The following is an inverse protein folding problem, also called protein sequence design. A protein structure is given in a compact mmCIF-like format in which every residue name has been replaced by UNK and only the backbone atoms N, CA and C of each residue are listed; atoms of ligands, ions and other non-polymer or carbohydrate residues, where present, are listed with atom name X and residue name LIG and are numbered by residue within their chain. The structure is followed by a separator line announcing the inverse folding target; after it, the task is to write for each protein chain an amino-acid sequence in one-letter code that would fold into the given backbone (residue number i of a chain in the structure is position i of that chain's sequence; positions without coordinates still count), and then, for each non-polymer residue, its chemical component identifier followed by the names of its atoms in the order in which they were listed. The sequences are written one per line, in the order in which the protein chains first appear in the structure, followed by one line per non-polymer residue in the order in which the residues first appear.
data_IF_770615281741
#
_entry.id   IF_770615281741
#
_cell.length_a   1.000
_cell.length_b   1.000
_cell.length_c   1.000
_cell.angle_alpha   90.00
_cell.angle_beta   90.00
_cell.angle_gamma   90.00
#
_symmetry.space_group_name_H-M   'P 1'
#
loop_
_entity.id
_entity.type
_entity.pdbx_description
1 polymer ?
#
# COMPACT_ATOMS: atom_id res chain seq x y z
N UNK A 1 -3.52 -19.17 12.41
CA UNK A 1 -2.39 -19.14 11.08
C UNK A 1 -2.85 -20.56 10.13
N UNK A 2 -2.55 -21.61 10.30
CA UNK A 2 -2.84 -22.98 9.61
C UNK A 2 -3.93 -22.79 8.83
N UNK A 3 -4.81 -22.40 9.57
CA UNK A 3 -6.73 -22.12 8.55
C UNK A 3 -6.55 -21.24 7.65
N UNK A 4 -6.05 -20.35 7.63
CA UNK A 4 -5.64 -19.27 6.59
C UNK A 4 -4.91 -19.66 5.50
N UNK A 5 -3.87 -20.24 5.65
CA UNK A 5 -3.16 -21.02 4.84
C UNK A 5 -3.89 -21.58 3.84
N UNK A 6 -4.82 -22.70 4.70
CA UNK A 6 -5.52 -23.87 3.79
C UNK A 6 -6.71 -23.35 3.34
N UNK A 7 -6.88 -21.81 3.55
CA UNK A 7 -8.40 -21.12 2.60
C UNK A 7 -7.49 -20.89 1.49
N UNK A 8 -6.29 -19.79 1.15
CA UNK A 8 -5.73 -19.03 0.46
C UNK A 8 -5.32 -20.16 -0.57
N UNK A 9 -4.56 -21.37 0.28
CA UNK A 9 -4.43 -22.48 -1.08
C UNK A 9 -5.40 -23.10 -1.92
N UNK A 10 -6.68 -23.14 -1.21
CA UNK A 10 -7.95 -24.01 -1.79
C UNK A 10 -8.46 -22.94 -2.72
N UNK A 11 -7.98 -21.36 -2.90
CA UNK A 11 -8.52 -20.38 -3.77
C UNK A 11 -6.94 -20.20 -4.85
N UNK A 12 -6.35 -20.47 -5.04
CA UNK A 12 -5.00 -20.53 -5.69
C UNK A 12 -5.20 -21.29 -7.11
N UNK A 13 -6.23 -22.54 -7.35
CA UNK A 13 -6.21 -22.96 -8.65
C UNK A 13 -7.45 -22.20 -9.69
N UNK A 14 -7.80 -21.58 -8.67
CA UNK A 14 -8.61 -19.83 -9.71
C UNK A 14 -8.12 -18.82 -10.26
N UNK A 15 -6.53 -19.02 -9.85
CA UNK A 15 -5.70 -17.81 -10.50
C UNK A 15 -4.63 -18.88 -11.04
N UNK A 16 -4.41 -19.87 -11.30
CA UNK A 16 -3.10 -20.27 -12.15
C UNK A 16 -3.71 -20.22 -13.42
N UNK A 17 -2.71 -20.42 -14.28
CA UNK A 17 -2.21 -19.89 -15.80
C UNK A 17 -3.66 -21.03 -16.46
N UNK A 18 -4.33 -20.47 -17.58
CA UNK A 18 -5.63 -20.99 -18.04
C UNK A 18 -7.11 -20.63 -17.13
N UNK A 19 -7.20 -20.21 -15.95
CA UNK A 19 -8.38 -19.50 -15.71
C UNK A 19 -8.49 -18.12 -15.60
N UNK A 20 -10.29 -17.68 -15.39
CA UNK A 20 -10.95 -16.72 -15.81
C UNK A 20 -10.52 -15.54 -15.26
N UNK A 21 -9.47 -15.71 -13.41
CA UNK A 21 -9.18 -14.99 -12.75
C UNK A 21 -7.47 -14.97 -12.90
N UNK A 22 -6.68 -15.14 -14.17
CA UNK A 22 -5.25 -15.43 -14.15
C UNK A 22 -5.54 -14.25 -13.59
N UNK A 23 -5.75 -12.92 -14.65
CA UNK A 23 -5.56 -11.19 -14.67
C UNK A 23 -5.25 -10.63 -12.90
N UNK A 24 -5.83 -11.57 -12.35
CA UNK A 24 -5.74 -10.66 -11.18
C UNK A 24 -4.38 -11.88 -10.03
N UNK A 25 -3.89 -12.44 -10.66
CA UNK A 25 -2.48 -13.59 -9.95
C UNK A 25 -1.76 -12.97 -8.95
N UNK A 26 -1.53 -11.34 -10.07
CA UNK A 26 -0.56 -10.64 -8.85
C UNK A 26 -0.62 -10.07 -7.81
N UNK A 27 -2.20 -9.99 -7.48
CA UNK A 27 -2.92 -9.72 -6.11
C UNK A 27 -2.92 -10.82 -5.25
N UNK A 28 -2.99 -11.83 -5.65
CA UNK A 28 -3.32 -13.06 -5.13
C UNK A 28 -1.80 -13.49 -4.91
N UNK A 29 -1.40 -13.41 -5.35
CA UNK A 29 0.74 -13.14 -4.88
C UNK A 29 0.65 -12.58 -3.89
N UNK A 30 0.75 -11.10 -4.05
CA UNK A 30 1.21 -10.42 -3.00
C UNK A 30 0.79 -10.68 -1.47
N UNK A 31 -0.96 -11.37 -1.78
CA UNK A 31 -2.02 -11.32 -0.39
C UNK A 31 -0.87 -12.45 -0.40
N UNK A 32 -0.57 -13.46 -0.45
CA UNK A 32 0.11 -14.81 -0.19
C UNK A 32 1.55 -14.38 0.69
N UNK A 33 2.09 -13.73 0.01
CA UNK A 33 3.90 -13.06 0.23
C UNK A 33 3.70 -12.55 1.27
N UNK A 34 2.75 -11.35 1.63
CA UNK A 34 2.72 -10.75 2.75
C UNK A 34 2.24 -11.33 4.15
N UNK A 35 1.11 -12.73 3.71
CA UNK A 35 0.97 -13.24 5.07
C UNK A 35 1.46 -14.35 5.49
N UNK A 36 2.05 -15.35 4.01
CA UNK A 36 3.20 -16.49 4.32
C UNK A 36 4.50 -15.89 3.32
N UNK A 37 5.84 -16.73 3.78
CA UNK A 37 6.83 -16.82 3.25
C UNK A 37 6.95 -17.11 2.09
N UNK A 38 7.42 -16.74 0.92
CA UNK A 38 7.68 -16.99 -0.24
C UNK A 38 8.72 -18.81 -0.33
N UNK A 39 7.74 -19.52 -1.23
CA UNK A 39 8.03 -20.75 -1.41
C UNK A 39 9.52 -20.84 -2.12
N UNK A 40 9.91 -19.82 -2.88
CA UNK A 40 10.84 -19.61 -3.74
C UNK A 40 12.05 -20.41 -3.18
N UNK A 41 12.54 -21.10 -3.76
CA UNK A 41 14.17 -21.90 -3.41
C UNK A 41 15.28 -21.65 -4.82
N UNK A 42 16.20 -20.59 -4.25
CA UNK A 42 17.82 -20.66 -5.27
C UNK A 42 18.05 -22.19 -5.45
N UNK A 43 18.09 -22.15 -7.12
CA UNK A 43 18.32 -23.61 -7.59
C UNK A 43 19.69 -23.86 -7.80
N UNK A 44 20.64 -23.09 -7.60
CA UNK A 44 21.78 -23.02 -7.71
C UNK A 44 22.61 -22.30 -6.39
N UNK A 45 23.71 -22.82 -6.21
CA UNK A 45 24.62 -22.35 -5.44
C UNK A 45 25.81 -21.05 -5.80
N UNK A 46 25.76 -19.97 -4.55
CA UNK A 46 25.58 -19.97 -3.45
C UNK A 46 24.04 -19.78 -2.92
N UNK A 47 23.79 -20.23 -1.84
CA UNK A 47 22.33 -20.49 -1.17
C UNK A 47 22.58 -19.62 0.52
N UNK A 48 22.21 -18.25 -0.53
CA UNK A 48 22.20 -17.12 0.66
C UNK A 48 20.86 -16.72 0.63
N UNK A 49 20.15 -16.81 2.05
CA UNK A 49 19.22 -16.13 1.87
C UNK A 49 18.57 -15.38 3.46
N UNK A 50 18.56 -14.56 3.44
CA UNK A 50 18.15 -13.46 4.50
C UNK A 50 16.33 -14.22 4.84
N UNK A 51 16.71 -13.73 6.68
CA UNK A 51 15.35 -14.29 7.03
C UNK A 51 14.15 -13.30 7.14
N UNK A 52 14.51 -12.19 6.78
CA UNK A 52 13.46 -11.28 6.37
C UNK A 52 13.37 -10.84 5.14
N UNK A 53 12.12 -11.11 4.54
CA UNK A 53 11.98 -10.60 3.23
C UNK A 53 10.99 -9.15 3.25
N UNK A 54 11.46 -8.82 2.27
CA UNK A 54 11.56 -6.94 1.67
C UNK A 54 10.12 -6.65 1.87
N UNK A 55 8.71 -7.84 1.67
CA UNK A 55 7.55 -7.38 1.80
C UNK A 55 7.36 -7.35 3.16
N UNK A 56 7.90 -8.14 3.97
CA UNK A 56 7.93 -7.51 5.39
C UNK A 56 8.57 -6.90 6.13
N UNK A 57 9.59 -6.20 5.74
CA UNK A 57 9.97 -4.61 6.31
C UNK A 57 9.20 -3.37 5.31
N UNK A 58 8.51 -3.50 4.66
CA UNK A 58 7.64 -2.31 3.73
C UNK A 58 6.67 -2.78 4.57
N UNK A 59 5.52 -3.84 5.38
CA UNK A 59 4.84 -3.89 6.20
C UNK A 59 5.42 -2.87 7.77
N UNK A 60 6.18 -3.64 8.01
CA UNK A 60 6.83 -2.89 9.36
C UNK A 60 6.93 -1.30 9.15
N UNK A 61 7.33 -1.03 8.36
CA UNK A 61 7.76 0.57 7.65
C UNK A 61 6.31 0.89 8.11
N UNK A 62 4.85 0.48 7.55
CA UNK A 62 3.63 0.64 7.37
C UNK A 62 3.00 0.77 8.94
N UNK A 63 3.59 -0.05 9.74
CA UNK A 63 3.30 0.08 11.26
C UNK A 63 3.50 1.11 11.74
N UNK A 64 4.82 1.02 11.92
CA UNK A 64 5.65 1.89 12.34
C UNK A 64 4.73 3.85 12.12
N UNK A 65 4.27 3.69 11.12
CA UNK A 65 3.24 5.08 10.67
C UNK A 65 1.80 5.16 11.59
N UNK A 66 1.30 4.28 11.97
CA UNK A 66 0.10 4.23 12.71
C UNK A 66 0.24 5.08 13.72
N UNK A 67 0.67 5.40 14.48
CA UNK A 67 1.26 6.39 15.66
C UNK A 67 1.09 7.95 14.92
N UNK A 68 1.61 7.92 14.00
CA UNK A 68 1.81 9.59 12.66
C UNK A 68 0.70 9.79 12.45
N UNK A 69 -0.49 8.94 12.16
CA UNK A 69 -2.03 9.09 12.06
C UNK A 69 -3.10 8.96 13.04
N UNK A 70 -2.65 8.66 14.47
CA UNK A 70 -3.02 8.96 15.42
C UNK A 70 -3.23 9.94 15.79
N UNK A 71 -1.41 10.23 15.82
CA UNK A 71 -1.64 12.31 16.74
C UNK A 71 -2.11 13.22 15.28
N UNK A 72 -1.87 13.08 13.94
CA UNK A 72 -2.26 13.60 12.76
C UNK A 72 -4.10 13.71 13.42
N UNK A 73 -4.67 12.65 13.48
CA UNK A 73 -6.40 12.61 13.50
C UNK A 73 -6.38 13.59 14.67
N UNK A 74 -5.64 13.49 15.84
CA UNK A 74 -6.27 14.37 17.09
C UNK A 74 -5.71 15.53 16.94
N UNK A 75 -4.68 15.93 16.20
CA UNK A 75 -4.02 16.90 15.76
C UNK A 75 -5.41 17.99 14.64
N UNK A 76 -5.81 17.48 13.82
CA UNK A 76 -6.85 18.06 12.76
C UNK A 76 -8.08 18.37 13.78
N UNK A 77 -8.40 17.30 14.48
CA UNK A 77 -9.56 17.20 14.98
C UNK A 77 -9.38 18.61 16.38
N UNK A 78 -8.43 19.11 16.90
CA UNK A 78 -8.00 20.20 17.99
C UNK A 78 -8.22 21.28 16.79
N UNK A 79 -6.95 21.64 15.92
CA UNK A 79 -7.23 22.55 15.31
C UNK A 79 -8.69 23.14 14.36
N UNK A 80 -9.58 21.84 14.50
CA UNK A 80 -10.90 22.09 14.03
C UNK A 80 -11.40 22.52 15.31
N UNK A 81 -11.46 22.67 16.43
CA UNK A 81 -12.60 23.03 17.56
C UNK A 81 -11.98 24.25 17.95
N UNK A 82 -10.42 24.40 18.11
CA UNK A 82 -10.16 25.72 18.44
C UNK A 82 -10.77 26.78 17.01
N UNK A 83 -10.86 26.22 15.93
CA UNK A 83 -11.62 27.41 14.81
C UNK A 83 -12.67 27.76 15.07
N UNK A 84 -13.36 26.91 15.74
CA UNK A 84 -15.13 26.84 16.03
C UNK A 84 -15.34 27.34 17.41
N UNK A 85 -14.33 27.13 18.25
CA UNK A 85 -14.32 28.12 19.34
C UNK A 85 -15.16 26.66 20.25
N UNK A 86 -15.01 25.40 19.62
CA UNK A 86 -15.65 24.02 20.72
C UNK A 86 -14.64 23.85 21.43
N UNK A 87 -15.15 22.95 23.19
CA UNK A 87 -14.38 22.59 23.98
C UNK A 87 -14.33 21.17 23.58
N UNK A 88 -13.65 20.15 22.95
CA UNK A 88 -13.71 19.04 22.88
C UNK A 88 -12.82 17.69 23.52
N UNK A 89 -13.12 16.98 23.77
CA UNK A 89 -12.38 16.09 24.46
C UNK A 89 -11.13 14.85 23.59
N UNK A 90 -10.26 14.49 24.31
CA UNK A 90 -9.00 14.15 23.24
C UNK A 90 -9.87 12.97 21.94
N UNK A 91 -10.09 12.38 22.84
CA UNK A 91 -11.38 11.11 21.95
C UNK A 91 -12.54 11.94 20.58
N UNK A 92 -12.99 13.01 21.47
CA UNK A 92 -14.08 13.82 20.37
C UNK A 92 -12.96 13.88 19.35
N UNK A 93 -11.96 14.81 19.38
CA UNK A 93 -10.86 15.29 18.26
C UNK A 93 -10.41 13.95 17.09
N UNK A 94 -9.96 12.92 18.22
CA UNK A 94 -9.43 12.10 17.43
C UNK A 94 -10.33 10.98 16.52
N UNK A 95 -12.05 11.41 17.26
CA UNK A 95 -13.30 10.60 16.01
C UNK A 95 -13.33 11.90 14.92
N UNK A 96 -13.23 12.89 14.96
CA UNK A 96 -13.43 13.88 13.85
C UNK A 96 -12.22 13.80 12.99
N UNK A 97 -10.95 14.20 13.38
CA UNK A 97 -9.93 14.04 12.79
C UNK A 97 -9.85 12.48 12.16
N UNK A 98 -10.33 11.64 12.47
CA UNK A 98 -10.01 10.20 11.59
C UNK A 98 -11.45 10.24 10.87
N UNK A 99 -12.35 10.25 11.11
CA UNK A 99 -13.21 10.66 9.83
C UNK A 99 -13.13 11.77 8.81
N UNK A 100 -12.18 12.67 8.64
CA UNK A 100 -11.58 13.43 8.00
C UNK A 100 -10.56 12.54 7.11
N UNK A 101 -9.35 11.71 7.59
CA UNK A 101 -8.58 11.59 7.30
C UNK A 101 -8.87 9.78 6.51
N UNK A 102 -9.55 9.20 7.05
CA UNK A 102 -9.70 8.06 6.50
C UNK A 102 -10.21 8.26 5.00
N UNK A 103 -11.07 9.81 4.28
CA UNK A 103 -11.47 9.09 2.89
C UNK A 103 -10.03 9.93 2.31
N UNK A 104 -9.23 10.56 2.51
CA UNK A 104 -7.69 10.62 2.11
C UNK A 104 -7.15 9.42 2.06
N UNK A 105 -7.21 8.68 3.01
CA UNK A 105 -6.06 7.30 2.66
C UNK A 105 -6.93 6.11 2.08
N UNK A 106 -8.54 6.62 1.97
CA UNK A 106 -9.41 5.36 0.96
C UNK A 106 -9.04 5.76 -0.33
N UNK A 107 -8.88 7.04 -0.60
CA UNK A 107 -8.58 7.50 -2.21
C UNK A 107 -7.45 7.40 -2.54
N UNK A 108 -6.59 7.88 -1.76
CA UNK A 108 -4.76 7.30 -2.06
C UNK A 108 -4.54 5.88 -2.26
N UNK A 109 -5.20 5.05 -1.33
CA UNK A 109 -4.83 3.48 -1.96
C UNK A 109 -5.94 2.82 -3.13
N UNK A 110 -7.09 3.37 -3.23
CA UNK A 110 -7.89 3.12 -4.36
C UNK A 110 -7.16 4.26 -5.71
N UNK A 111 -6.55 5.06 -5.51
CA UNK A 111 -5.95 5.40 -6.97
C UNK A 111 -4.15 4.85 -7.07
N UNK A 112 -3.54 4.62 -6.20
CA UNK A 112 -2.35 3.79 -6.09
C UNK A 112 -2.69 2.12 -6.76
N UNK A 113 -3.43 1.43 -6.00
CA UNK A 113 -3.87 0.13 -6.41
C UNK A 113 -4.34 0.00 -7.41
N UNK A 114 -5.01 1.07 -8.52
CA UNK A 114 -5.82 0.98 -9.61
C UNK A 114 -4.18 1.33 -10.56
N UNK A 115 -3.60 2.06 -10.42
CA UNK A 115 -2.15 1.76 -11.11
C UNK A 115 -1.31 1.14 -11.07
N UNK A 116 -0.80 0.59 -9.93
CA UNK A 116 -0.24 -0.49 -9.43
C UNK A 116 -0.54 -1.92 -10.77
N UNK A 117 -1.55 -2.25 -9.93
CA UNK A 117 -2.55 -3.16 -10.73
C UNK A 117 -2.22 -3.16 -12.22
N UNK A 118 -2.72 -2.19 -13.04
CA UNK A 118 -3.10 -1.90 -14.26
C UNK A 118 -1.47 -2.38 -15.02
N UNK A 119 -0.57 -1.62 -14.43
CA UNK A 119 1.22 -1.67 -14.76
C UNK A 119 1.64 -2.99 -14.31
N UNK A 120 1.13 -4.00 -13.60
CA UNK A 120 1.53 -5.13 -13.06
C UNK A 120 1.08 -5.84 -14.05
N UNK A 121 -0.28 -5.85 -13.98
CA UNK A 121 -1.05 -6.72 -15.58
C UNK A 121 -0.65 -6.35 -17.06
N UNK A 122 0.04 -5.38 -17.21
CA UNK A 122 0.41 -4.75 -19.14
C UNK A 122 1.96 -5.11 -18.62
N UNK A 123 3.03 -4.79 -17.41
CA UNK A 123 4.16 -5.22 -17.83
C UNK A 123 4.11 -7.03 -17.45
N UNK A 124 3.54 -7.72 -17.16
CA UNK A 124 3.31 -9.05 -15.88
C UNK A 124 4.79 -9.14 -15.92
N UNK A 125 4.62 -8.13 -14.38
CA UNK A 125 5.39 -8.25 -13.46
C UNK A 125 4.79 -8.46 -11.67
N UNK A 126 5.38 -8.79 -10.83
CA UNK A 126 4.45 -8.73 -9.58
C UNK A 126 4.38 -6.94 -9.50
N UNK A 127 3.32 -7.15 -7.80
CA UNK A 127 3.41 -5.86 -7.24
C UNK A 127 4.54 -5.27 -6.35
N UNK A 128 4.84 -4.11 -7.04
CA UNK A 128 5.92 -3.57 -6.14
C UNK A 128 5.93 -3.50 -4.74
N UNK A 129 7.06 -4.12 -3.55
CA UNK A 129 7.10 -3.95 -2.40
C UNK A 129 6.54 -2.41 -1.91
N UNK A 130 7.20 -1.17 -2.38
CA UNK A 130 6.81 -0.23 -2.14
C UNK A 130 5.69 0.30 -1.94
N UNK A 131 4.64 -0.52 -3.41
CA UNK A 131 3.38 0.35 -3.28
C UNK A 131 2.50 0.72 -1.77
N UNK A 132 2.69 -0.36 -0.44
CA UNK A 132 1.96 0.26 0.50
C UNK A 132 2.37 1.17 0.82
N UNK A 133 3.63 1.21 1.14
CA UNK A 133 4.67 2.38 2.22
C UNK A 133 4.29 3.61 1.14
N UNK A 134 4.22 3.46 0.04
CA UNK A 134 4.00 4.80 -0.59
C UNK A 134 2.68 5.68 -1.14
N UNK A 135 1.57 4.25 -0.56
CA UNK A 135 0.19 4.84 -0.41
C UNK A 135 -0.30 5.13 1.23
N UNK A 136 0.66 4.97 1.48
CA UNK A 136 0.52 5.22 3.33
C UNK A 136 1.77 6.68 3.51
N UNK A 137 2.31 6.79 2.86
CA UNK A 137 3.26 8.21 3.07
C UNK A 137 2.22 9.54 2.60
N UNK A 138 1.95 9.35 1.56
CA UNK A 138 0.60 10.36 0.29
C UNK A 138 -0.36 11.32 1.46
N UNK A 139 -0.77 9.89 1.95
CA UNK A 139 -1.99 11.10 3.42
C UNK A 139 -1.40 11.98 4.60
N UNK A 140 -0.22 11.47 4.34
CA UNK A 140 0.29 12.35 5.72
C UNK A 140 1.00 13.71 5.27
N UNK A 141 1.59 13.58 3.53
CA UNK A 141 2.09 15.00 3.44
C UNK A 141 0.99 15.66 2.94
N UNK A 142 -0.67 15.50 2.99
CA UNK A 142 -1.20 15.92 2.09
C UNK A 142 -2.13 16.50 2.84
N UNK A 143 -2.50 18.16 2.44
CA UNK A 143 -3.44 18.60 3.80
C UNK A 143 -4.71 18.26 3.79
N UNK A 144 -5.33 18.42 5.14
CA UNK A 144 -6.56 17.47 5.34
C UNK A 144 -8.14 18.25 4.46
N UNK A 145 -7.86 19.34 4.16
CA UNK A 145 -8.98 20.04 3.35
C UNK A 145 -8.78 20.05 2.03
N UNK A 146 -7.86 18.86 1.39
CA UNK A 146 -7.43 18.59 0.04
C UNK A 146 -9.16 18.04 -0.93
N UNK A 147 -9.46 18.87 -1.55
CA UNK A 147 -10.66 17.82 -2.44
C UNK A 147 -9.74 16.34 -2.65
N UNK A 148 -11.03 15.40 -2.79
CA UNK A 148 -10.50 14.42 -2.86
C UNK A 148 -10.19 13.77 -4.44
N UNK A 149 -10.59 14.66 -5.24
CA UNK A 149 -10.57 14.31 -6.79
C UNK A 149 -9.28 15.02 -7.09
N UNK A 150 -8.28 16.04 -6.29
CA UNK A 150 -7.30 16.70 -6.10
C UNK A 150 -6.39 15.94 -6.35
N UNK A 151 -6.29 14.79 -4.83
CA UNK A 151 -6.15 14.19 -4.22
C UNK A 151 -5.95 12.60 -5.14
N UNK A 152 -6.43 12.54 -5.88
CA UNK A 152 -6.87 11.30 -6.82
C UNK A 152 -5.88 11.76 -7.99
N UNK A 153 -5.56 12.91 -8.52
CA UNK A 153 -4.64 13.00 -9.85
C UNK A 153 -3.74 13.17 -9.29
N UNK A 154 -3.23 14.12 -8.19
CA UNK A 154 -1.75 14.21 -7.58
C UNK A 154 -1.33 12.78 -7.24
N UNK A 155 -1.65 11.70 -6.61
CA UNK A 155 -1.61 10.48 -6.27
C UNK A 155 -1.02 9.64 -7.73
N UNK A 156 -2.22 9.56 -9.05
CA UNK A 156 -1.87 9.55 -10.21
C UNK A 156 -0.43 9.94 -10.64
N UNK A 157 -0.58 10.87 -10.50
CA UNK A 157 0.40 11.84 -11.34
C UNK A 157 2.23 11.10 -10.62
N UNK A 158 1.85 11.22 -9.09
CA UNK A 158 3.52 10.82 -8.73
C UNK A 158 3.48 8.94 -8.82
N UNK A 159 2.58 8.29 -9.24
CA UNK A 159 2.51 7.21 -9.05
C UNK A 159 2.98 6.55 -10.54
N UNK A 160 2.68 7.20 -11.16
CA UNK A 160 2.34 7.02 -13.13
C UNK A 160 3.90 7.92 -13.52
N UNK A 161 4.52 8.81 -13.44
CA UNK A 161 4.97 9.43 -13.55
C UNK A 161 6.59 9.48 -12.89
N UNK A 162 6.42 9.49 -11.53
CA UNK A 162 7.44 9.45 -10.08
C UNK A 162 8.01 7.93 -10.12
N UNK A 163 6.99 6.85 -10.10
CA UNK A 163 7.15 5.57 -9.63
C UNK A 163 7.62 4.46 -11.14
N UNK A 164 6.47 4.99 -11.76
CA UNK A 164 6.81 3.66 -13.30
C UNK A 164 7.33 4.43 -14.56
N UNK A 165 7.47 5.77 -14.48
CA UNK A 165 8.08 6.11 -15.75
C UNK A 165 9.85 6.26 -15.44
N UNK A 166 10.06 7.28 -14.21
CA UNK A 166 11.12 7.52 -13.64
C UNK A 166 11.61 6.77 -12.97
N UNK A 167 11.01 5.87 -12.17
CA UNK A 167 11.26 5.08 -10.95
C UNK A 167 12.67 4.20 -11.26
N UNK A 168 13.77 4.23 -10.48
CA UNK A 168 14.61 3.15 -10.18
C UNK A 168 14.63 1.86 -10.86
N UNK A 169 13.48 1.34 -10.60
CA UNK A 169 13.05 0.06 -11.55
C UNK A 169 14.20 -0.28 -13.21
N UNK A 170 13.81 1.04 -13.52
CA UNK A 170 14.44 1.06 -14.68
C UNK A 170 15.39 1.35 -15.64
N UNK A 171 16.12 1.72 -14.18
CA UNK A 171 17.94 2.02 -14.63
C UNK A 171 18.47 0.92 -14.45
N UNK A 172 18.00 -0.48 -13.42
CA UNK A 172 18.64 -1.44 -13.46
C UNK A 172 18.63 -2.47 -14.61
N UNK A 173 17.31 -2.47 -15.14
CA UNK A 173 17.10 -3.18 -16.16
C UNK A 173 17.94 -2.64 -17.34
N UNK A 174 18.34 -1.92 -17.91
CA UNK A 174 19.31 -1.06 -18.71
C UNK A 174 20.48 -0.88 -18.56
N UNK A 175 21.12 -1.57 -16.97
CA UNK A 175 22.63 -1.78 -16.85
C UNK A 175 22.95 -3.25 -16.76
N UNK A 176 21.81 -4.09 -16.83
CA UNK A 176 22.15 -5.47 -17.14
C UNK A 176 21.85 -5.91 -18.85
#
# INVERSE_FOLDING_TARGET
MQWLLKYILKIKPNFEEGQKLHWLYPLYEATETILFSTDEKTKSAPHIRDSIDIKRVMILVVITLIPCYIFGAINVGYQNAIALGLERSLIGNLFFGAMTIIPIIAVTFIAGAFWEILFAIVRKHEISEGFLVTCALIPLTMPPSIPLWQLFIATSFGIVIGKEIFGVRNSIAIAM
#
